data_IF_690161045704
#
_entry.id   IF_690161045704
#
_cell.length_a   1.000
_cell.length_b   1.000
_cell.length_c   1.000
_cell.angle_alpha   90.00
_cell.angle_beta   90.00
_cell.angle_gamma   90.00
#
_symmetry.space_group_name_H-M   'P 1'
#
loop_
_entity.id
_entity.type
_entity.pdbx_description
1 polymer ?
#
# COMPACT_ATOMS: atom_id res chain seq x y z
N UNK A 1 2.90 -16.49 -0.14
CA UNK A 1 3.47 -15.40 -0.62
C UNK A 1 3.38 -14.38 0.20
N UNK A 2 4.82 -13.67 0.36
CA UNK A 2 5.03 -12.97 1.46
C UNK A 2 5.13 -11.42 1.15
N UNK A 3 4.02 -10.58 1.84
CA UNK A 3 3.99 -9.17 1.00
C UNK A 3 4.17 -8.33 2.42
N UNK A 4 4.77 -7.33 1.99
CA UNK A 4 4.86 -5.97 3.07
C UNK A 4 3.80 -5.05 2.34
N UNK A 5 3.20 -4.62 3.19
CA UNK A 5 2.01 -3.48 3.30
C UNK A 5 2.64 -2.21 3.86
N UNK A 6 3.12 -0.86 3.52
CA UNK A 6 3.18 0.00 4.18
C UNK A 6 1.93 0.81 4.07
N UNK A 7 1.41 1.47 4.93
CA UNK A 7 0.43 2.37 4.85
C UNK A 7 0.77 4.40 5.35
N UNK A 8 1.01 4.80 4.40
CA UNK A 8 1.21 6.31 4.81
C UNK A 8 -0.15 7.33 5.04
N UNK A 9 0.48 8.71 5.38
CA UNK A 9 -0.74 9.78 5.71
C UNK A 9 -1.14 9.85 4.12
N UNK A 10 -1.96 9.76 3.26
CA UNK A 10 -2.30 10.04 2.11
C UNK A 10 -4.24 9.64 1.84
N UNK A 11 -5.30 10.48 1.27
CA UNK A 11 -6.25 9.97 1.48
C UNK A 11 -6.16 8.34 0.85
N UNK A 12 -7.10 6.91 0.67
CA UNK A 12 -6.97 6.11 0.35
C UNK A 12 -6.92 4.76 1.25
N UNK A 13 -7.43 5.21 3.00
CA UNK A 13 -7.63 3.85 3.60
C UNK A 13 -8.20 3.02 3.22
N UNK A 14 -9.93 3.00 2.35
CA UNK A 14 -10.36 1.82 1.73
C UNK A 14 -9.69 1.15 0.97
N UNK A 15 -9.05 1.69 0.21
CA UNK A 15 -8.33 0.84 -0.82
C UNK A 15 -6.77 -0.06 0.17
N UNK A 16 -6.58 0.13 1.24
CA UNK A 16 -5.61 -0.38 2.05
C UNK A 16 -6.36 -1.60 2.75
N UNK A 17 -7.15 -1.42 3.15
CA UNK A 17 -8.14 -2.59 3.58
C UNK A 17 -8.69 -3.66 2.63
N UNK A 18 -9.18 -3.08 1.94
CA UNK A 18 -9.59 -3.87 0.60
C UNK A 18 -8.63 -4.44 -0.04
N UNK A 19 -7.30 -4.08 0.21
CA UNK A 19 -6.22 -5.17 -0.63
C UNK A 19 -5.74 -6.16 0.39
N UNK A 20 -5.92 -5.57 1.83
CA UNK A 20 -6.17 -6.66 3.36
C UNK A 20 -6.68 -7.81 2.78
N UNK A 21 -7.82 -7.47 2.79
CA UNK A 21 -8.77 -8.93 2.66
C UNK A 21 -8.23 -9.73 1.25
N UNK A 22 -8.13 -8.88 -0.06
CA UNK A 22 -7.40 -9.99 -0.93
C UNK A 22 -6.43 -10.64 -0.67
N UNK A 23 -5.59 -10.10 -0.42
CA UNK A 23 -3.94 -10.61 -0.12
C UNK A 23 -4.27 -11.89 1.29
N UNK A 24 -5.56 -11.64 2.06
CA UNK A 24 -5.73 -12.56 3.01
C UNK A 24 -6.42 -13.76 2.74
N UNK A 25 -7.42 -13.65 1.41
CA UNK A 25 -8.35 -14.41 0.48
C UNK A 25 -7.19 -15.01 -0.27
N UNK A 26 -5.66 -14.53 -0.59
CA UNK A 26 -5.01 -15.65 -1.51
C UNK A 26 -3.86 -16.13 -0.82
N UNK A 27 -4.50 -16.34 0.57
CA UNK A 27 -2.84 -17.20 1.65
C UNK A 27 -1.82 -16.52 1.64
N UNK A 28 -1.84 -15.05 1.43
CA UNK A 28 -0.61 -14.54 1.97
C UNK A 28 -0.39 -14.53 3.03
N UNK A 29 1.09 -14.26 3.34
CA UNK A 29 1.83 -13.47 5.08
C UNK A 29 2.08 -12.37 4.85
N UNK A 30 1.26 -11.35 5.38
CA UNK A 30 1.55 -9.77 5.54
C UNK A 30 1.98 -9.49 6.28
N UNK A 31 3.00 -8.48 6.44
CA UNK A 31 3.52 -7.71 7.03
C UNK A 31 2.76 -6.29 7.18
N UNK A 32 2.22 -5.58 8.01
CA UNK A 32 1.48 -4.34 7.89
C UNK A 32 2.15 -3.14 8.69
N UNK A 33 2.74 -2.54 8.39
CA UNK A 33 3.59 -1.08 8.87
C UNK A 33 2.52 0.09 8.53
N UNK A 34 2.07 1.18 9.36
CA UNK A 34 1.13 1.94 9.16
C UNK A 34 2.15 2.87 10.34
N UNK A 35 2.37 4.62 9.22
CA UNK A 35 2.85 5.63 9.88
C UNK A 35 2.27 6.18 10.80
N UNK A 36 2.17 7.57 11.34
CA UNK A 36 1.56 8.12 12.43
C UNK A 36 0.52 8.49 11.58
N UNK A 37 0.77 9.72 10.52
CA UNK A 37 -0.25 9.99 9.38
C UNK A 37 -1.04 9.00 8.62
N UNK A 38 -0.36 7.76 8.60
CA UNK A 38 -1.48 6.85 8.16
C UNK A 38 -2.30 6.22 8.78
N UNK A 39 -2.22 6.21 10.23
CA UNK A 39 -2.87 5.69 11.62
C UNK A 39 -4.20 7.20 11.35
N UNK A 40 -3.74 7.88 11.46
CA UNK A 40 -4.85 9.37 11.72
C UNK A 40 -5.74 8.91 10.28
N UNK A 41 -5.06 8.67 9.20
CA UNK A 41 -6.16 8.58 7.88
C UNK A 41 -7.09 7.37 8.11
N UNK A 42 -6.50 6.07 8.44
CA UNK A 42 -7.14 5.03 9.06
C UNK A 42 -8.31 5.46 9.17
N UNK A 43 -8.03 6.08 10.91
CA UNK A 43 -9.00 6.01 11.90
C UNK A 43 -9.75 6.81 11.36
N UNK A 44 -9.72 7.98 10.63
CA UNK A 44 -10.61 8.93 9.92
C UNK A 44 -11.57 8.11 8.95
N UNK A 45 -11.26 7.96 7.85
CA UNK A 45 -11.74 7.35 6.78
C UNK A 45 -12.41 5.87 6.96
N UNK A 46 -11.60 5.25 7.80
CA UNK A 46 -12.53 4.11 8.29
C UNK A 46 -13.62 3.45 9.18
N UNK A 47 -13.36 4.82 9.76
CA UNK A 47 -13.90 4.51 11.35
C UNK A 47 -14.68 5.74 12.00
N UNK A 48 -14.53 6.64 11.47
CA UNK A 48 -15.17 7.55 11.32
C UNK A 48 -14.26 8.77 12.87
N UNK A 49 -13.21 8.26 13.20
CA UNK A 49 -12.34 8.80 14.31
C UNK A 49 -11.06 9.01 14.27
N UNK A 50 -10.69 10.75 14.13
CA UNK A 50 -9.26 11.07 13.61
C UNK A 50 -8.36 10.71 14.89
N UNK A 51 -9.26 10.51 16.29
CA UNK A 51 -8.57 10.45 17.33
C UNK A 51 -8.51 8.95 17.89
N UNK A 52 -8.56 8.12 17.31
CA UNK A 52 -8.56 6.09 17.34
C UNK A 52 -7.22 6.01 17.57
N UNK A 53 -7.21 5.31 19.06
CA UNK A 53 -5.67 5.22 18.78
C UNK A 53 -4.89 4.17 18.28
N UNK A 54 -3.52 4.05 18.27
CA UNK A 54 -2.91 3.33 17.51
C UNK A 54 -3.37 1.75 17.38
N UNK A 55 -3.11 1.57 18.15
CA UNK A 55 -3.32 -0.23 18.39
C UNK A 55 -4.52 -0.68 18.11
N UNK A 56 -6.32 0.04 18.71
CA UNK A 56 -7.34 0.22 18.46
C UNK A 56 -7.62 0.04 16.84
N UNK A 57 -6.73 1.05 16.17
CA UNK A 57 -7.08 1.40 14.68
C UNK A 57 -6.20 0.23 13.84
N UNK A 58 -5.41 -0.42 14.46
CA UNK A 58 -4.46 -0.96 13.97
C UNK A 58 -5.30 -2.80 14.19
N UNK A 59 -6.17 -2.78 15.45
CA UNK A 59 -6.60 -4.05 15.90
C UNK A 59 -7.84 -4.34 15.04
N UNK A 60 -8.93 -2.72 14.41
CA UNK A 60 -9.89 -2.71 13.84
C UNK A 60 -9.35 -3.24 12.06
N UNK A 61 -8.16 -2.72 11.73
CA UNK A 61 -7.82 -2.78 10.44
C UNK A 61 -7.37 -4.55 10.12
N UNK A 62 -6.89 -4.96 11.23
CA UNK A 62 -6.53 -6.43 10.89
C UNK A 62 -7.58 -7.52 10.96
N UNK A 63 -9.00 -6.78 11.17
CA UNK A 63 -10.31 -7.61 11.11
C UNK A 63 -10.33 -8.01 9.96
N UNK A 64 -9.60 -7.15 8.70
CA UNK A 64 -9.72 -7.24 7.32
C UNK A 64 -8.93 -8.69 6.91
N UNK A 65 -7.65 -8.98 7.78
CA UNK A 65 -7.00 -10.03 7.30
C UNK A 65 -7.34 -11.69 7.77
N UNK A 66 -8.12 -11.65 8.37
CA UNK A 66 -8.83 -12.56 9.01
C UNK A 66 -7.58 -13.79 9.92
N UNK A 67 -6.75 -13.32 10.71
CA UNK A 67 -5.83 -13.34 11.00
C UNK A 67 -3.76 -13.75 10.55
N UNK A 68 -4.26 -13.57 9.06
CA UNK A 68 -2.81 -14.02 8.27
C UNK A 68 -2.17 -12.32 8.40
N UNK A 69 -2.25 -11.44 8.92
CA UNK A 69 -1.40 -10.41 8.93
C UNK A 69 -0.60 -9.87 10.38
N UNK A 70 0.55 -9.64 10.09
CA UNK A 70 1.59 -9.15 11.41
C UNK A 70 1.60 -7.70 11.55
N UNK A 71 1.73 -6.72 12.56
CA UNK A 71 1.83 -5.23 12.44
C UNK A 71 3.22 -5.40 13.20
N UNK A 72 3.94 -4.54 12.31
CA UNK A 72 5.33 -4.01 12.43
C UNK A 72 5.28 -2.43 13.04
N UNK A 73 6.46 -2.13 13.86
CA UNK A 73 6.37 -0.21 14.70
C UNK A 73 7.20 0.28 13.10
N UNK A 74 6.63 0.97 12.83
CA UNK A 74 7.72 1.73 11.97
C UNK A 74 9.20 2.30 12.74
N UNK A 75 8.93 2.21 14.25
CA UNK A 75 10.85 2.26 14.26
C UNK A 75 11.28 0.97 14.60
N UNK A 76 10.77 -0.24 14.14
CA UNK A 76 11.47 -1.80 13.64
C UNK A 76 12.26 -1.98 13.31
N UNK A 77 13.73 -1.55 13.11
CA UNK A 77 14.71 -1.78 12.55
C UNK A 77 15.30 -3.15 12.25
N UNK A 78 15.11 -3.99 13.19
CA UNK A 78 15.12 -5.40 13.16
C UNK A 78 14.53 -6.19 12.76
N UNK A 79 12.95 -5.74 11.72
CA UNK A 79 12.08 -6.59 11.20
C UNK A 79 12.12 -7.10 9.83
N UNK A 80 11.72 -7.99 9.82
CA UNK A 80 12.32 -8.97 8.58
C UNK A 80 12.73 -8.21 7.11
N UNK A 81 11.36 -7.32 7.49
CA UNK A 81 11.15 -6.43 6.20
C UNK A 81 12.52 -5.28 5.47
N UNK A 82 13.07 -5.08 7.01
CA UNK A 82 14.35 -4.29 6.74
C UNK A 82 15.61 -4.99 6.79
N UNK A 83 15.67 -6.41 6.13
CA UNK A 83 16.85 -6.80 5.54
C UNK A 83 16.76 -7.61 4.42
N UNK A 84 17.40 -7.57 3.43
CA UNK A 84 17.53 -7.58 1.86
C UNK A 84 17.45 -9.36 1.90
N UNK A 85 18.29 -10.10 2.88
CA UNK A 85 18.36 -11.53 2.86
C UNK A 85 17.02 -12.03 3.60
N UNK A 86 16.28 -11.52 3.94
CA UNK A 86 14.58 -12.00 4.07
C UNK A 86 14.06 -12.38 2.57
N UNK A 87 13.72 -13.80 2.69
CA UNK A 87 12.63 -13.54 1.85
C UNK A 87 11.22 -13.18 1.50
N UNK A 88 11.17 -11.72 1.03
CA UNK A 88 9.50 -11.15 0.67
C UNK A 88 9.75 -11.23 -0.87
N UNK A 89 8.33 -11.20 -1.26
CA UNK A 89 8.03 -11.57 -2.49
C UNK A 89 7.38 -10.13 -2.56
N UNK A 90 7.23 -9.53 -2.46
CA UNK A 90 6.86 -8.00 -2.54
C UNK A 90 6.10 -7.06 -1.70
N UNK A 91 6.48 -6.20 -2.50
CA UNK A 91 6.36 -4.74 -1.55
C UNK A 91 5.06 -3.53 -1.58
N UNK A 92 4.20 -3.42 -1.27
CA UNK A 92 3.35 -2.34 -0.89
C UNK A 92 3.26 -1.27 -0.07
N UNK A 93 3.20 0.02 -0.76
CA UNK A 93 2.48 1.02 -0.16
C UNK A 93 1.17 1.72 -0.72
N UNK A 94 0.66 1.29 -0.02
CA UNK A 94 -0.92 1.85 -0.13
C UNK A 94 -1.87 2.00 0.93
N UNK A 95 -2.19 3.58 1.16
CA UNK A 95 -1.69 5.05 -0.10
C UNK A 95 -0.50 5.27 0.35
N UNK A 96 -0.15 5.67 -0.52
CA UNK A 96 1.47 6.36 -0.63
C UNK A 96 1.31 7.61 -0.52
N UNK A 97 1.60 8.37 0.18
CA UNK A 97 2.23 10.11 0.43
C UNK A 97 2.94 10.62 -0.23
N UNK A 98 3.09 11.85 -0.80
CA UNK A 98 3.74 12.68 -1.72
C UNK A 98 4.80 12.96 -0.75
N UNK A 99 4.85 13.01 0.64
CA UNK A 99 6.51 12.92 1.55
C UNK A 99 7.11 11.76 1.39
N UNK A 100 6.21 10.14 1.72
CA UNK A 100 6.76 9.37 1.39
C UNK A 100 7.47 8.94 0.24
N UNK A 101 6.65 9.41 -0.80
CA UNK A 101 7.34 9.06 -2.00
C UNK A 101 8.78 9.79 -2.37
N UNK A 102 8.53 11.21 -2.13
CA UNK A 102 9.74 12.09 -2.27
C UNK A 102 10.85 11.57 -1.34
N UNK A 103 10.88 11.21 0.04
CA UNK A 103 11.84 10.37 0.75
C UNK A 103 12.30 9.33 0.46
N UNK A 104 11.51 8.31 -0.35
CA UNK A 104 12.04 7.52 -1.37
C UNK A 104 12.75 7.28 -2.74
N UNK A 105 12.04 8.23 -3.72
CA UNK A 105 12.54 9.15 -4.90
C UNK A 105 14.40 9.68 -4.35
N UNK A 106 14.31 10.05 -3.12
CA UNK A 106 15.75 11.04 -2.75
C UNK A 106 16.52 9.66 -2.39
N UNK A 107 16.49 8.47 -1.96
CA UNK A 107 16.98 7.30 -1.41
C UNK A 107 17.18 7.66 0.43
N UNK A 108 16.52 8.72 0.65
CA UNK A 108 16.23 9.08 2.24
C UNK A 108 15.66 7.68 2.96
N UNK A 109 15.82 7.47 4.25
CA UNK A 109 15.39 6.67 4.79
C UNK A 109 15.08 6.50 6.18
N UNK A 110 13.44 7.20 7.12
CA UNK A 110 13.37 7.39 8.40
C UNK A 110 12.64 6.63 9.10
N UNK A 111 12.24 5.67 8.60
CA UNK A 111 11.63 4.31 9.04
C UNK A 111 11.28 3.13 8.18
N UNK A 112 10.85 2.30 9.05
CA UNK A 112 10.78 0.83 8.47
C UNK A 112 9.93 0.86 7.27
N UNK A 113 8.84 1.65 6.46
CA UNK A 113 8.20 1.89 5.59
C UNK A 113 9.60 1.74 4.42
N UNK A 114 9.94 3.03 4.45
CA UNK A 114 11.05 3.79 3.57
C UNK A 114 12.22 2.52 3.77
N UNK A 115 12.95 2.11 4.65
CA UNK A 115 13.38 0.88 4.50
C UNK A 115 13.53 -0.28 3.82
N UNK A 116 11.80 -0.56 4.22
CA UNK A 116 11.71 -2.09 3.11
C UNK A 116 11.64 -1.31 1.99
N UNK A 117 10.94 -0.46 1.34
CA UNK A 117 10.62 -0.34 0.08
C UNK A 117 12.55 0.28 -0.51
N UNK A 118 13.39 0.85 -0.04
CA UNK A 118 14.49 0.51 -0.47
C UNK A 118 15.21 -0.70 -0.49
N UNK A 119 14.47 -1.53 0.14
CA UNK A 119 15.52 -3.14 0.18
C UNK A 119 14.79 -3.43 -0.75
N UNK A 120 13.45 -3.98 -1.44
CA UNK A 120 12.85 -3.47 -2.45
C UNK A 120 13.42 -3.29 -4.10
N UNK A 121 14.24 -2.48 -3.78
CA UNK A 121 14.36 -1.78 -4.85
C UNK A 121 15.65 -2.07 -4.92
N UNK A 122 16.56 -2.23 -4.40
CA UNK A 122 18.07 -3.00 -4.05
C UNK A 122 18.60 -4.21 -4.42
N UNK A 123 17.23 -4.87 -3.81
CA UNK A 123 17.47 -6.38 -3.91
C UNK A 123 16.28 -7.05 -5.93
N UNK A 124 16.04 -5.78 -6.40
CA UNK A 124 15.42 -6.03 -7.53
C UNK A 124 13.84 -6.57 -7.47
N UNK A 125 13.55 -6.35 -6.16
CA UNK A 125 12.20 -7.53 -5.70
C UNK A 125 10.73 -6.21 -6.08
N UNK A 126 9.54 -6.70 -6.40
CA UNK A 126 8.31 -5.90 -6.74
C UNK A 126 8.19 -5.19 -6.06
N UNK A 127 7.89 -3.56 -5.92
CA UNK A 127 7.49 -2.27 -5.27
C UNK A 127 6.62 -1.53 -5.87
N UNK A 128 5.37 -1.61 -5.51
CA UNK A 128 4.23 -1.16 -5.69
C UNK A 128 4.03 0.23 -5.02
N UNK A 129 4.25 1.38 -5.70
CA UNK A 129 3.72 2.21 -4.85
C UNK A 129 2.28 2.80 -5.36
N UNK A 130 1.08 3.60 -4.04
CA UNK A 130 0.23 3.96 -4.90
C UNK A 130 -0.17 5.21 -4.41
N UNK A 131 0.24 5.87 -4.68
CA UNK A 131 -0.02 7.39 -4.61
C UNK A 131 -1.20 8.13 -4.64
N UNK A 132 -1.85 9.20 -4.28
CA UNK A 132 -3.01 9.73 -4.11
C UNK A 132 -2.52 11.22 -3.66
N UNK A 133 -2.86 11.85 -4.58
CA UNK A 133 -3.00 13.53 -4.35
C UNK A 133 -3.49 14.32 -5.38
N UNK A 134 -3.71 15.55 -5.68
CA UNK A 134 -4.80 15.97 -6.48
C UNK A 134 -4.32 17.71 -6.47
N UNK A 135 -4.33 18.85 -6.85
CA UNK A 135 -3.67 18.93 -8.21
C UNK A 135 -1.87 18.16 -7.82
N UNK A 136 -1.33 17.90 -8.83
CA UNK A 136 0.15 17.48 -8.89
C UNK A 136 1.15 18.44 -8.89
N UNK A 137 2.29 19.03 -8.21
CA UNK A 137 3.18 19.72 -8.57
C UNK A 137 4.29 19.15 -9.18
N UNK A 138 5.20 19.63 -10.18
CA UNK A 138 6.07 19.61 -10.49
C UNK A 138 7.41 18.71 -9.46
N UNK A 139 7.28 18.66 -8.85
CA UNK A 139 8.50 17.87 -7.56
C UNK A 139 7.69 16.59 -7.26
N UNK A 140 6.17 16.82 -7.62
CA UNK A 140 5.56 15.08 -7.44
C UNK A 140 6.00 14.42 -8.81
N UNK A 141 5.76 14.77 -9.91
CA UNK A 141 6.06 14.14 -11.16
C UNK A 141 7.03 13.67 -11.49
N UNK A 142 8.47 14.55 -11.01
CA UNK A 142 9.80 14.32 -11.46
C UNK A 142 10.05 12.98 -10.10
N UNK A 143 9.23 12.96 -8.94
CA UNK A 143 9.59 12.23 -7.48
C UNK A 143 8.86 10.45 -8.12
N UNK A 144 7.77 11.01 -8.94
CA UNK A 144 6.97 9.52 -9.35
C UNK A 144 7.91 8.70 -10.71
N UNK A 145 8.57 9.66 -11.49
CA UNK A 145 9.76 9.36 -12.49
C UNK A 145 10.70 9.12 -12.26
N UNK A 146 11.49 9.04 -10.89
CA UNK A 146 12.43 8.46 -10.23
C UNK A 146 12.23 7.55 -9.66
N UNK A 147 10.97 7.47 -8.91
CA UNK A 147 11.01 5.98 -8.07
C UNK A 147 10.65 4.95 -9.15
N UNK A 148 10.14 5.37 -10.28
CA UNK A 148 9.89 4.45 -11.36
C UNK A 148 11.07 3.73 -12.29
N UNK A 149 12.07 4.67 -12.68
CA UNK A 149 13.21 5.28 -12.92
C UNK A 149 14.18 3.95 -12.21
N UNK A 150 14.41 3.74 -10.89
CA UNK A 150 14.60 3.08 -9.78
C UNK A 150 13.54 1.53 -9.59
N UNK A 151 13.06 1.24 -10.42
CA UNK A 151 11.90 0.28 -10.83
C UNK A 151 11.07 -0.13 -9.14
N UNK A 152 10.02 0.99 -9.40
CA UNK A 152 9.27 0.84 -8.70
C UNK A 152 8.30 0.92 -9.56
N UNK A 153 6.63 0.15 -9.64
CA UNK A 153 5.44 0.21 -10.09
C UNK A 153 4.63 1.54 -9.41
N UNK A 154 4.25 2.71 -10.42
CA UNK A 154 3.76 3.80 -9.68
C UNK A 154 2.02 3.43 -10.58
N UNK A 155 1.27 3.06 -8.87
CA UNK A 155 -0.35 3.05 -9.37
C UNK A 155 -1.16 4.00 -8.38
N UNK A 156 -1.49 4.42 -9.36
CA UNK A 156 -2.01 6.03 -8.69
C UNK A 156 -3.36 5.33 -8.21
N UNK A 157 -3.92 5.58 -7.43
CA UNK A 157 -5.50 5.76 -6.50
C UNK A 157 -6.12 6.43 -7.33
N UNK A 158 -6.48 6.04 -8.94
CA UNK A 158 -7.41 6.25 -9.58
C UNK A 158 -8.39 5.41 -10.32
N UNK A 159 -9.63 5.02 -9.90
CA UNK A 159 -10.23 4.20 -10.41
C UNK A 159 -11.02 4.80 -11.98
N UNK A 160 -11.06 3.32 -12.54
CA UNK A 160 -11.93 3.67 -13.71
C UNK A 160 -13.44 3.96 -13.74
N UNK A 161 -14.29 4.42 -14.47
CA UNK A 161 -15.63 4.23 -14.82
C UNK A 161 -16.46 3.48 -15.56
N UNK A 162 -15.94 3.08 -16.40
CA UNK A 162 -16.30 2.06 -17.49
C UNK A 162 -16.87 0.61 -17.50
N UNK A 163 -16.78 0.51 -16.07
CA UNK A 163 -17.56 -0.78 -15.50
C UNK A 163 -18.58 -0.45 -14.99
N UNK A 164 -19.16 0.48 -14.81
CA UNK A 164 -20.55 0.59 -14.61
C UNK A 164 -20.84 0.98 -13.37
N UNK A 165 -19.57 1.33 -12.38
CA UNK A 165 -19.55 1.27 -10.71
C UNK A 165 -20.77 2.18 -10.59
N UNK A 166 -21.53 1.73 -9.55
CA UNK A 166 -22.73 2.54 -9.52
C UNK A 166 -22.48 2.98 -7.22
N UNK A 167 -21.32 2.51 -6.81
CA UNK A 167 -20.57 2.56 -5.42
C UNK A 167 -19.43 2.68 -5.35
N UNK A 168 -18.99 3.21 -4.34
CA UNK A 168 -17.43 3.73 -3.94
C UNK A 168 -16.81 2.14 -3.75
N UNK A 169 -17.56 1.49 -3.00
CA UNK A 169 -16.57 0.22 -3.03
C UNK A 169 -16.35 -0.28 -4.20
N UNK A 170 -17.42 -0.28 -5.31
CA UNK A 170 -17.05 -0.70 -6.90
C UNK A 170 -15.69 -0.37 -7.41
N UNK A 171 -16.07 1.29 -6.99
CA UNK A 171 -14.85 1.78 -7.47
C UNK A 171 -13.22 1.53 -6.64
N UNK A 172 -13.48 1.58 -5.47
CA UNK A 172 -11.85 0.53 -4.94
C UNK A 172 -11.65 -0.54 -5.22
N UNK A 173 -12.64 -1.39 -5.39
CA UNK A 173 -12.50 -2.78 -5.64
C UNK A 173 -11.74 -2.68 -7.32
N UNK A 174 -12.48 -1.48 -8.20
CA UNK A 174 -11.45 -1.86 -9.48
C UNK A 174 -9.64 -1.80 -9.13
N UNK A 175 -9.55 -0.60 -8.39
CA UNK A 175 -8.07 -0.22 -7.84
C UNK A 175 -7.69 -1.64 -7.56
N UNK A 176 -8.02 -1.89 -6.64
CA UNK A 176 -7.40 -3.06 -5.50
C UNK A 176 -7.51 -3.88 -6.77
N UNK A 177 -8.30 -4.49 -7.05
CA UNK A 177 -7.81 -6.19 -8.52
C UNK A 177 -6.50 -5.56 -9.79
N UNK A 178 -6.25 -4.50 -9.84
CA UNK A 178 -4.92 -3.82 -10.32
C UNK A 178 -3.73 -4.11 -9.62
N UNK A 179 -4.00 -3.35 -8.43
CA UNK A 179 -2.69 -4.03 -7.77
C UNK A 179 -2.46 -5.53 -7.40
N UNK A 180 -3.50 -6.45 -7.18
CA UNK A 180 -3.45 -7.86 -7.04
C UNK A 180 -2.83 -7.77 -8.71
N UNK A 181 -3.40 -7.86 -10.02
CA UNK A 181 -2.72 -8.04 -10.73
C UNK A 181 -1.51 -7.57 -10.90
N UNK A 182 -0.95 -6.22 -10.47
CA UNK A 182 1.02 -6.02 -10.43
C UNK A 182 1.26 -7.20 -9.41
N UNK A 183 0.47 -7.74 -8.62
CA UNK A 183 1.70 -8.84 -7.24
C UNK A 183 1.57 -10.51 -8.05
N UNK A 184 1.26 -10.36 -9.28
CA UNK A 184 0.34 -11.45 -9.81
C UNK A 184 -0.49 -12.73 -9.21
N UNK A 185 -1.76 -11.79 -8.26
CA UNK A 185 -2.42 -12.65 -7.51
C UNK A 185 -3.72 -12.56 -7.99
N UNK A 186 -4.39 -14.06 -8.38
CA UNK A 186 -5.33 -13.91 -9.22
C UNK A 186 -6.68 -13.29 -8.57
N UNK A 187 -7.79 -13.20 -8.93
CA UNK A 187 -9.29 -12.71 -8.44
C UNK A 187 -10.06 -12.56 -9.69
N UNK A 188 -11.52 -12.70 -8.87
CA UNK A 188 -12.27 -12.67 -9.77
C UNK A 188 -13.16 -11.46 -10.27
N UNK A 189 -12.28 -9.95 -10.45
CA UNK A 189 -12.79 -9.02 -10.52
C UNK A 189 -12.96 -9.44 -12.30
N UNK A 190 -14.03 -8.48 -12.77
CA UNK A 190 -14.25 -8.39 -14.47
C UNK A 190 -13.41 -7.85 -15.43
N UNK A 191 -12.54 -8.05 -16.07
CA UNK A 191 -12.06 -8.23 -16.85
C UNK A 191 -12.50 -7.44 -18.54
N UNK A 192 -11.56 -6.63 -18.67
CA UNK A 192 -11.95 -5.82 -20.36
C UNK A 192 -12.25 -7.04 -21.00
N UNK A 193 -13.12 -7.25 -21.95
CA UNK A 193 -13.24 -8.17 -23.05
C UNK A 193 -13.64 -9.54 -22.25
N UNK A 194 -14.23 -9.95 -20.81
CA UNK A 194 -14.38 -11.03 -20.88
C UNK A 194 -15.64 -11.21 -20.31
N UNK A 195 -16.58 -10.33 -21.32
CA UNK A 195 -18.16 -10.51 -20.90
C UNK A 195 -19.12 -11.27 -22.19
#
# INVERSE_FOLDING_TARGET
MHVFLGITGASGAPYAARLLEGLAAADCEIGVCASTAGIEVLGTELFGDPNLPRDETLARLLEHANGAAQVYDPSDWGARYASGSAKVDAYVICPCSMGTLGTLASGAMSNLIHRAASVALKEGRKLVLCPRETPLSRIHLRNMLEAQEAGATILFLAPGFYHGADNVDQLVDFVVSRLLDQLGIEHEAARWGQT
#
